data_IF_759852164060
#
_entry.id   IF_759852164060
#
_cell.length_a   1.000
_cell.length_b   1.000
_cell.length_c   1.000
_cell.angle_alpha   90.00
_cell.angle_beta   90.00
_cell.angle_gamma   90.00
#
_symmetry.space_group_name_H-M   'P 1'
#
loop_
_entity.id
_entity.type
_entity.pdbx_description
1 polymer ?
#
# COMPACT_ATOMS: atom_id res chain seq x y z
N UNK A 1 -12.22 -13.31 -4.77
CA UNK A 1 -10.84 -13.47 -4.56
C UNK A 1 -10.73 -11.21 -4.16
N UNK A 2 -10.12 -12.00 -2.34
CA UNK A 2 -10.09 -10.95 -1.74
C UNK A 2 -8.95 -10.12 -1.72
N UNK A 3 -9.35 -8.62 -1.67
CA UNK A 3 -8.34 -7.79 -2.53
C UNK A 3 -7.26 -7.59 -1.72
N UNK A 4 -6.17 -7.10 -1.69
CA UNK A 4 -4.74 -7.17 -0.55
C UNK A 4 -5.32 -6.16 0.27
N UNK A 5 -6.02 -4.81 0.08
CA UNK A 5 -6.24 -4.04 1.14
C UNK A 5 -7.26 -4.91 2.12
N UNK A 6 -8.54 -5.83 1.41
CA UNK A 6 -8.90 -6.38 2.55
C UNK A 6 -8.50 -7.10 3.65
N UNK A 7 -7.68 -7.61 2.92
CA UNK A 7 -6.65 -9.28 4.24
C UNK A 7 -5.78 -7.75 4.81
N UNK A 8 -4.91 -7.05 4.43
CA UNK A 8 -4.29 -6.13 5.77
C UNK A 8 -5.46 -5.44 6.52
N UNK A 9 -6.36 -5.11 6.05
CA UNK A 9 -7.66 -4.63 6.84
C UNK A 9 -7.96 -5.76 8.17
N UNK A 10 -8.00 -6.92 7.40
CA UNK A 10 -8.36 -8.12 8.95
C UNK A 10 -7.19 -8.33 9.66
N UNK A 11 -6.24 -8.70 9.08
CA UNK A 11 -5.16 -8.56 9.93
C UNK A 11 -4.72 -7.50 10.96
N UNK A 12 -4.98 -6.37 10.20
CA UNK A 12 -4.70 -5.05 11.44
C UNK A 12 -5.77 -5.41 12.54
N UNK A 13 -6.94 -5.70 11.95
CA UNK A 13 -8.12 -6.08 13.02
C UNK A 13 -7.76 -6.82 14.43
N UNK A 14 -6.83 -8.18 13.67
CA UNK A 14 -6.10 -9.14 14.90
C UNK A 14 -5.51 -8.65 15.29
N UNK A 15 -4.30 -8.05 14.92
CA UNK A 15 -2.94 -7.75 15.16
C UNK A 15 -3.05 -6.31 16.39
N UNK A 16 -4.03 -5.79 16.57
CA UNK A 16 -4.08 -4.69 17.53
C UNK A 16 -5.72 -5.17 18.25
N UNK A 17 -6.41 -6.03 18.23
CA UNK A 17 -7.30 -6.55 18.99
C UNK A 17 -6.77 -6.46 20.60
N UNK A 18 -7.38 -5.53 21.48
CA UNK A 18 -7.21 -5.46 22.86
C UNK A 18 -8.29 -5.99 23.79
N UNK A 19 -7.81 -6.97 24.66
CA UNK A 19 -8.85 -7.38 25.38
C UNK A 19 -8.00 -7.11 27.06
N UNK A 20 -9.00 -7.41 27.94
CA UNK A 20 -8.62 -7.33 29.34
C UNK A 20 -7.08 -8.01 29.61
N UNK A 21 -6.97 -9.39 28.93
CA UNK A 21 -6.13 -10.45 29.43
C UNK A 21 -4.93 -9.97 28.47
N UNK A 22 -4.88 -9.66 27.45
CA UNK A 22 -4.10 -9.63 26.63
C UNK A 22 -3.32 -8.11 26.44
N UNK A 23 -3.76 -7.73 27.18
CA UNK A 23 -2.97 -6.02 26.97
C UNK A 23 -1.54 -5.89 27.35
N UNK A 24 -0.86 -6.84 28.09
CA UNK A 24 0.64 -7.09 28.56
C UNK A 24 1.19 -7.59 26.99
N UNK A 25 0.51 -8.79 27.03
CA UNK A 25 1.13 -9.33 25.58
C UNK A 25 1.13 -8.72 24.09
N UNK A 26 0.23 -7.92 23.89
CA UNK A 26 -0.07 -7.23 22.80
C UNK A 26 0.95 -5.64 22.84
N UNK A 27 1.35 -5.56 23.96
CA UNK A 27 1.82 -4.30 24.31
C UNK A 27 3.37 -4.85 24.13
N UNK A 28 3.99 -6.06 24.39
CA UNK A 28 5.51 -6.33 24.04
C UNK A 28 5.44 -6.76 22.23
N UNK A 29 4.03 -7.37 22.10
CA UNK A 29 4.28 -7.45 20.41
C UNK A 29 4.55 -5.85 19.78
N UNK A 30 3.71 -4.93 20.13
CA UNK A 30 3.69 -4.07 19.42
C UNK A 30 5.35 -3.55 18.71
N UNK A 31 6.37 -3.72 18.85
CA UNK A 31 7.58 -3.11 18.26
C UNK A 31 7.50 -3.78 17.23
N UNK A 32 7.13 -5.54 17.00
CA UNK A 32 7.04 -6.36 15.70
C UNK A 32 6.27 -6.33 14.60
N UNK A 33 4.80 -5.78 14.90
CA UNK A 33 3.82 -5.24 14.69
C UNK A 33 3.86 -4.25 13.68
N UNK A 34 4.66 -3.07 14.66
CA UNK A 34 5.31 -1.64 13.52
C UNK A 34 6.06 -2.09 12.67
N UNK A 35 7.03 -2.74 12.86
CA UNK A 35 8.16 -3.29 12.02
C UNK A 35 7.47 -4.07 10.59
N UNK A 36 6.52 -5.05 11.17
CA UNK A 36 5.64 -5.85 9.76
C UNK A 36 4.94 -4.65 9.30
N UNK A 37 4.23 -3.54 9.48
CA UNK A 37 3.96 -2.75 9.12
C UNK A 37 4.29 -1.74 7.79
N UNK A 38 5.95 -1.30 8.60
CA UNK A 38 6.84 -0.56 7.98
C UNK A 38 7.42 -1.72 6.67
N UNK A 39 7.66 -2.74 6.96
CA UNK A 39 8.15 -3.29 5.88
C UNK A 39 7.18 -3.49 4.89
N UNK A 40 5.83 -3.89 5.18
CA UNK A 40 5.10 -3.78 3.77
C UNK A 40 4.82 -2.38 3.14
N UNK A 41 4.50 -2.02 3.84
CA UNK A 41 4.53 0.06 3.64
C UNK A 41 5.38 -0.14 2.74
N UNK A 42 7.12 -0.54 2.48
CA UNK A 42 8.38 -0.53 1.59
C UNK A 42 7.75 -1.11 0.09
N UNK A 43 7.69 -2.41 0.90
CA UNK A 43 7.01 -3.29 -0.57
C UNK A 43 6.47 -2.53 -1.45
N UNK A 44 5.35 -2.07 -0.70
CA UNK A 44 4.10 -1.36 -1.86
C UNK A 44 4.53 -0.11 -2.61
N UNK A 45 5.60 0.36 -1.31
CA UNK A 45 6.27 1.53 -2.49
C UNK A 45 7.47 1.16 -3.30
N UNK A 46 8.03 -0.24 -3.53
CA UNK A 46 8.91 -0.89 -4.20
C UNK A 46 8.24 -1.45 -5.14
N UNK A 47 7.16 -1.78 -5.32
CA UNK A 47 6.65 -2.36 -6.59
C UNK A 47 5.40 -1.23 -6.87
N UNK A 48 5.35 -0.12 -6.71
CA UNK A 48 5.15 1.08 -7.52
C UNK A 48 5.89 1.66 -8.28
N UNK A 49 7.15 1.32 -7.68
CA UNK A 49 8.04 2.15 -8.88
C UNK A 49 8.50 1.18 -9.81
N UNK A 50 8.44 -0.16 -9.74
CA UNK A 50 8.35 -1.13 -10.33
C UNK A 50 7.60 -1.18 -11.82
N UNK A 51 6.49 -0.88 -11.00
CA UNK A 51 5.51 -0.41 -11.86
C UNK A 51 5.58 0.69 -13.01
N UNK A 52 6.02 1.82 -12.08
CA UNK A 52 6.24 3.09 -13.01
C UNK A 52 6.76 2.64 -13.87
N UNK A 53 7.97 1.79 -13.67
CA UNK A 53 9.42 1.62 -14.68
C UNK A 53 8.71 0.75 -15.61
N UNK A 54 8.08 0.27 -15.49
CA UNK A 54 7.21 -0.96 -16.42
C UNK A 54 6.14 0.12 -17.06
N UNK A 55 5.58 0.71 -16.95
CA UNK A 55 4.79 1.56 -17.86
C UNK A 55 5.75 2.45 -18.88
N UNK A 56 6.69 2.49 -18.55
CA UNK A 56 7.57 3.56 -19.51
C UNK A 56 7.91 2.23 -20.52
N UNK A 57 8.55 1.47 -20.24
CA UNK A 57 8.72 0.46 -21.15
C UNK A 57 7.68 -0.12 -21.74
N UNK A 58 6.51 0.25 -21.60
CA UNK A 58 5.46 -0.68 -22.49
C UNK A 58 4.97 0.49 -23.30
N UNK A 59 5.05 1.48 -22.83
CA UNK A 59 5.09 2.65 -23.45
C UNK A 59 5.62 2.75 -24.62
N UNK A 60 6.95 2.51 -24.87
CA UNK A 60 8.09 2.11 -25.88
C UNK A 60 7.68 0.90 -26.82
N UNK A 61 7.49 0.11 -25.95
CA UNK A 61 6.80 -0.81 -26.98
C UNK A 61 6.00 -0.74 -27.72
N UNK A 62 5.07 0.09 -27.17
CA UNK A 62 3.72 -0.16 -28.02
C UNK A 62 3.75 0.92 -29.09
N UNK A 63 4.20 1.85 -29.12
CA UNK A 63 5.28 3.20 -29.93
C UNK A 63 5.77 1.95 -30.79
N UNK A 64 6.87 1.20 -30.58
CA UNK A 64 7.76 0.85 -31.76
C UNK A 64 6.97 0.07 -32.64
N UNK A 65 5.78 -0.77 -32.09
CA UNK A 65 4.81 -1.54 -32.43
C UNK A 65 3.77 -0.62 -33.57
N UNK A 66 3.55 0.22 -33.03
CA UNK A 66 2.46 1.33 -33.88
C UNK A 66 3.54 1.76 -35.34
N UNK A 67 4.66 1.99 -34.99
CA UNK A 67 5.75 2.50 -36.25
C UNK A 67 6.06 1.40 -36.91
N UNK A 68 5.93 0.30 -36.38
CA UNK A 68 6.37 -0.67 -37.25
C UNK A 68 5.16 -1.62 -38.35
N UNK A 69 3.69 -1.34 -37.69
CA UNK A 69 2.60 -1.65 -38.88
C UNK A 69 2.26 -0.68 -39.91
N UNK A 70 2.34 0.65 -39.22
CA UNK A 70 2.06 1.97 -40.03
C UNK A 70 3.15 2.89 -39.71
N UNK A 71 3.72 3.25 -41.17
CA UNK A 71 5.12 4.07 -40.88
C UNK A 71 4.04 5.30 -41.30
N UNK A 72 3.37 6.11 -40.68
CA UNK A 72 3.29 7.48 -40.59
C UNK A 72 3.89 8.47 -39.97
N UNK A 73 4.43 9.59 -40.71
CA UNK A 73 4.72 10.69 -40.20
C UNK A 73 4.04 11.56 -38.97
N UNK A 74 3.98 10.84 -37.99
CA UNK A 74 2.95 10.94 -36.81
C UNK A 74 3.81 11.82 -35.66
N UNK A 75 3.79 13.53 -35.00
CA UNK A 75 4.64 13.32 -34.01
C UNK A 75 4.66 12.28 -32.98
N UNK A 76 5.52 12.23 -32.09
CA UNK A 76 5.93 11.61 -31.47
C UNK A 76 4.90 11.54 -29.38
N UNK A 77 4.37 13.03 -30.08
CA UNK A 77 3.61 13.42 -28.92
C UNK A 77 1.74 12.70 -29.16
N UNK A 78 1.25 12.53 -30.32
CA UNK A 78 0.47 12.07 -30.64
C UNK A 78 0.44 10.55 -30.31
N UNK A 79 1.52 10.00 -30.86
CA UNK A 79 1.58 8.62 -30.81
C UNK A 79 1.80 7.66 -29.21
N UNK A 80 2.05 8.81 -28.14
CA UNK A 80 2.57 9.14 -27.12
C UNK A 80 1.02 8.81 -26.47
N UNK A 81 -0.17 9.76 -26.68
CA UNK A 81 -1.88 9.79 -25.98
C UNK A 81 -1.91 8.54 -26.86
N UNK A 82 -1.83 7.96 -28.04
CA UNK A 82 -2.30 6.79 -28.53
C UNK A 82 -2.04 5.29 -27.33
N UNK A 83 -0.60 5.42 -27.44
CA UNK A 83 -0.21 4.47 -26.82
C UNK A 83 -0.81 4.45 -25.47
N UNK A 84 -0.83 5.69 -24.21
CA UNK A 84 -1.56 6.02 -23.25
C UNK A 84 -2.68 4.94 -23.10
N UNK A 85 -3.98 4.85 -23.85
CA UNK A 85 -4.54 4.27 -24.06
C UNK A 85 -4.90 2.66 -24.39
N UNK A 86 -3.56 2.35 -24.60
CA UNK A 86 -3.26 0.95 -24.99
C UNK A 86 -4.35 0.40 -23.88
N UNK A 87 -4.64 -0.75 -23.35
CA UNK A 87 -5.64 -1.85 -22.77
C UNK A 87 -3.93 -2.22 -21.49
N UNK A 88 -3.30 -2.31 -21.79
CA UNK A 88 -1.91 -2.81 -20.84
C UNK A 88 -1.23 -2.11 -19.84
N UNK A 89 -1.18 0.04 -20.87
CA UNK A 89 -0.48 0.75 -20.14
C UNK A 89 -1.90 0.95 -18.91
N UNK A 90 -2.99 1.28 -19.20
CA UNK A 90 -4.60 1.18 -18.48
C UNK A 90 -4.23 0.35 -17.17
N UNK A 91 -4.12 -0.58 -17.59
CA UNK A 91 -4.21 -1.77 -16.56
C UNK A 91 -2.98 -1.52 -15.61
N UNK A 92 -1.97 -1.20 -16.03
CA UNK A 92 -0.70 -0.59 -15.33
C UNK A 92 -0.82 0.54 -13.98
N UNK A 93 -1.83 1.31 -14.91
CA UNK A 93 -2.20 2.98 -14.25
C UNK A 93 -2.81 2.27 -13.42
N UNK A 94 -4.09 1.21 -13.29
CA UNK A 94 -5.02 1.11 -12.16
C UNK A 94 -4.12 0.27 -11.04
N UNK A 95 -2.98 -0.32 -11.49
CA UNK A 95 -2.01 -1.21 -10.49
C UNK A 95 -1.56 -0.12 -9.66
N UNK A 96 -1.16 0.91 -10.40
CA UNK A 96 -0.43 1.73 -9.55
C UNK A 96 -0.99 2.51 -8.97
N UNK A 97 -2.24 3.42 -9.45
CA UNK A 97 -3.25 3.78 -8.32
C UNK A 97 -3.57 2.75 -6.92
N UNK A 98 -3.84 2.16 -7.23
CA UNK A 98 -3.88 0.72 -6.19
C UNK A 98 -2.92 0.68 -5.57
N UNK A 99 -1.58 0.63 -5.98
CA UNK A 99 -0.29 0.76 -4.80
C UNK A 99 -0.67 2.27 -3.71
N UNK A 100 -1.00 3.22 -4.51
CA UNK A 100 -1.36 4.39 -3.91
C UNK A 100 -1.98 4.56 -2.57
N UNK A 101 -3.33 3.66 -2.94
CA UNK A 101 -3.93 4.01 -1.80
C UNK A 101 -3.78 3.03 -1.11
N UNK A 102 -3.01 1.75 -1.52
CA UNK A 102 -2.18 1.27 -0.24
C UNK A 102 -1.11 1.80 0.69
N UNK A 103 -0.63 2.13 0.15
CA UNK A 103 0.35 3.26 0.93
C UNK A 103 0.10 4.35 2.04
N UNK A 104 -1.40 4.70 1.42
CA UNK A 104 -1.73 5.79 2.27
C UNK A 104 -2.64 5.23 3.42
N UNK A 105 -3.21 3.78 3.06
CA UNK A 105 -3.80 3.18 4.08
C UNK A 105 -2.60 2.35 5.38
N UNK A 106 -0.85 2.39 4.57
CA UNK A 106 -0.27 1.64 5.30
C UNK A 106 0.67 2.55 6.09
N UNK A 107 0.22 4.08 6.04
CA UNK A 107 0.92 5.28 6.49
C UNK A 107 -0.19 5.58 7.50
N UNK A 108 -1.64 5.09 7.51
CA UNK A 108 -2.35 5.45 8.48
C UNK A 108 -2.30 4.53 10.03
N UNK A 109 -1.97 3.45 9.33
CA UNK A 109 -1.75 1.66 10.16
C UNK A 109 -0.37 2.27 10.80
N UNK A 110 0.76 2.71 10.26
CA UNK A 110 1.81 3.40 11.81
C UNK A 110 1.45 4.22 12.33
N UNK A 111 0.90 5.02 12.07
CA UNK A 111 0.08 6.10 13.35
C UNK A 111 -0.57 5.45 14.24
N UNK A 112 -1.57 4.20 13.89
CA UNK A 112 -2.31 4.00 14.66
C UNK A 112 -1.44 3.09 15.63
N UNK A 113 -0.71 2.06 14.96
CA UNK A 113 0.00 1.44 15.92
C UNK A 113 1.31 2.37 17.01
N UNK A 114 1.76 3.50 16.63
CA UNK A 114 2.27 4.48 17.25
C UNK A 114 1.67 4.87 18.77
N UNK A 115 0.50 5.29 18.35
CA UNK A 115 -0.63 5.43 19.06
C UNK A 115 -1.29 4.71 20.30
N UNK A 116 -1.18 3.15 19.70
CA UNK A 116 -1.42 2.37 20.66
C UNK A 116 -0.83 1.94 22.13
N UNK A 117 0.56 2.49 21.85
CA UNK A 117 1.40 2.61 22.94
C UNK A 117 0.84 3.66 24.37
N UNK A 118 0.16 4.21 23.69
CA UNK A 118 0.11 5.60 24.65
C UNK A 118 -1.55 4.74 24.95
N UNK A 119 -2.76 4.24 24.17
CA UNK A 119 -3.53 3.86 24.43
C UNK A 119 -3.50 2.91 25.56
N UNK A 120 -2.65 1.83 25.44
CA UNK A 120 -2.43 0.73 25.90
C UNK A 120 -2.07 1.20 27.44
N UNK A 121 -1.03 2.04 27.74
CA UNK A 121 -0.63 2.84 29.10
C UNK A 121 -2.03 3.74 29.80
N UNK A 122 -2.70 3.95 29.10
CA UNK A 122 -3.49 5.02 29.70
C UNK A 122 -4.83 4.05 30.28
N UNK A 123 -5.20 3.05 29.26
CA UNK A 123 -6.13 1.63 29.93
C UNK A 123 -5.54 1.05 31.37
N UNK A 124 -4.16 0.76 31.64
CA UNK A 124 -3.37 0.72 32.65
C UNK A 124 -4.11 1.37 33.71
N UNK A 125 -3.03 2.82 33.60
CA UNK A 125 -3.78 3.80 34.35
C UNK A 125 -5.27 3.63 35.18
N UNK A 126 -5.88 3.64 34.64
CA UNK A 126 -7.43 3.76 34.35
C UNK A 126 -7.69 2.52 35.80
N UNK A 127 -6.98 1.45 35.07
CA UNK A 127 -7.51 0.20 36.48
C UNK A 127 -6.79 0.61 37.78
N UNK A 128 -5.44 1.05 37.44
CA UNK A 128 -4.77 1.18 38.98
C UNK A 128 -6.04 2.78 39.83
N UNK A 129 -6.43 3.14 39.19
CA UNK A 129 -7.29 4.29 40.12
C UNK A 129 -8.35 3.77 40.33
N UNK A 130 -9.16 2.13 39.76
CA UNK A 130 -9.83 1.73 39.88
C UNK A 130 -10.36 0.72 41.50
N UNK A 131 -9.30 0.43 41.02
CA UNK A 131 -8.72 -0.49 42.44
C UNK A 131 -8.00 0.16 43.75
N UNK A 132 -8.39 1.18 43.53
CA UNK A 132 -8.27 2.29 44.72
C UNK A 132 -9.95 2.30 45.29
#
# INVERSE_FOLDING_TARGET
MENLFDRYKKELEEDLKLDDFNLKDTQLRLPTLKHKWVARLIDAKIEKNRLIELRKEAIIKVIETIRSEKPITVSDRLLIQHAEQNEIIVKIDKQIKMCDLIIDYLEKVEVICKNTTFDIKNVIEIRKLQLL
#
